data_IF_403395153347
#
_entry.id   IF_403395153347
#
_cell.length_a   1.000
_cell.length_b   1.000
_cell.length_c   1.000
_cell.angle_alpha   90.00
_cell.angle_beta   90.00
_cell.angle_gamma   90.00
#
_symmetry.space_group_name_H-M   'P 1'
#
loop_
_entity.id
_entity.type
_entity.pdbx_description
1 polymer ?
#
# COMPACT_ATOMS: atom_id res chain seq x y z
N UNK A 1 1.39 12.44 25.62
CA UNK A 1 -0.12 13.45 26.47
C UNK A 1 -1.22 12.84 26.08
N UNK A 2 -1.53 11.84 24.97
CA UNK A 2 -2.69 11.00 24.40
C UNK A 2 -2.90 9.87 25.75
N UNK A 3 -2.08 8.86 25.97
CA UNK A 3 -1.63 7.98 26.41
C UNK A 3 -1.95 8.29 28.21
N UNK A 4 -1.42 10.06 28.58
CA UNK A 4 -1.90 10.13 30.14
C UNK A 4 -3.31 10.61 30.24
N UNK A 5 -4.13 10.45 29.14
CA UNK A 5 -5.87 10.79 29.05
C UNK A 5 -6.25 9.15 28.62
N UNK A 6 -5.79 8.29 28.67
CA UNK A 6 -6.13 7.07 28.50
C UNK A 6 -6.37 7.17 26.93
N UNK A 7 -6.28 7.65 26.09
CA UNK A 7 -6.56 7.92 24.29
C UNK A 7 -5.76 7.00 24.15
N UNK A 8 -5.69 6.02 23.22
CA UNK A 8 -4.86 5.27 22.21
C UNK A 8 -4.76 5.74 21.07
N UNK A 9 -3.45 6.30 20.18
CA UNK A 9 -2.97 6.67 18.93
C UNK A 9 -2.72 5.72 17.94
N UNK A 10 -3.59 6.04 16.58
CA UNK A 10 -3.43 5.13 15.99
C UNK A 10 -2.53 6.19 14.34
N UNK A 11 -1.47 5.99 14.28
CA UNK A 11 -0.89 6.66 12.80
C UNK A 11 -1.06 6.24 11.23
N UNK A 12 -1.02 7.13 10.86
CA UNK A 12 -0.96 6.47 8.61
C UNK A 12 0.12 5.54 8.43
N UNK A 13 0.61 4.39 7.77
CA UNK A 13 1.12 3.71 7.69
C UNK A 13 0.98 3.76 5.68
N UNK A 14 1.44 4.52 4.82
CA UNK A 14 1.33 4.29 3.19
C UNK A 14 2.12 3.69 2.86
N UNK A 15 2.04 2.15 2.66
CA UNK A 15 2.76 1.00 2.28
C UNK A 15 2.72 1.60 0.57
N UNK A 16 1.51 1.89 -0.30
CA UNK A 16 1.44 1.67 -1.66
C UNK A 16 2.66 2.01 -2.63
N UNK A 17 2.80 3.45 -1.84
CA UNK A 17 3.43 4.18 -2.58
C UNK A 17 4.22 5.25 -1.88
N UNK A 18 5.11 5.60 -2.18
CA UNK A 18 5.46 7.18 -1.74
C UNK A 18 5.26 8.27 -2.76
N UNK A 19 6.07 9.42 -2.50
CA UNK A 19 6.25 10.77 -3.06
C UNK A 19 7.30 10.67 -3.98
N UNK A 20 6.82 11.09 -5.16
CA UNK A 20 7.84 11.21 -6.03
C UNK A 20 9.61 12.04 -6.07
N UNK A 21 9.39 12.72 -5.08
CA UNK A 21 10.38 13.39 -4.01
C UNK A 21 10.86 12.35 -2.99
N UNK A 22 10.77 11.09 -2.78
CA UNK A 22 10.95 10.28 -1.43
C UNK A 22 12.52 9.90 -1.80
N UNK A 23 13.23 10.01 -1.25
CA UNK A 23 14.47 9.33 -1.56
C UNK A 23 14.53 7.76 -2.02
N UNK A 24 14.24 6.82 -1.56
CA UNK A 24 13.39 5.81 -2.76
C UNK A 24 13.49 5.90 -3.93
N UNK A 25 12.50 6.83 -4.38
CA UNK A 25 12.13 7.03 -5.37
C UNK A 25 13.31 7.61 -6.45
N UNK A 26 14.05 8.71 -5.78
CA UNK A 26 15.26 9.16 -6.32
C UNK A 26 16.37 8.87 -6.43
N UNK A 27 16.38 7.41 -5.64
CA UNK A 27 17.02 6.56 -6.05
C UNK A 27 17.66 5.39 -6.67
N UNK A 28 16.29 5.24 -6.89
CA UNK A 28 15.70 4.20 -8.34
C UNK A 28 15.37 4.79 -9.50
N UNK A 29 15.18 6.63 -9.97
CA UNK A 29 15.11 7.38 -11.17
C UNK A 29 16.43 7.29 -11.46
N UNK A 30 17.34 6.83 -10.67
CA UNK A 30 18.98 7.27 -10.99
C UNK A 30 19.93 5.91 -11.21
N UNK A 31 19.18 4.84 -10.59
CA UNK A 31 19.85 3.56 -10.43
C UNK A 31 19.90 2.66 -11.87
N UNK A 32 20.59 2.00 -12.42
CA UNK A 32 20.42 1.14 -13.83
C UNK A 32 19.40 0.59 -13.36
N UNK A 33 19.17 0.08 -15.39
CA UNK A 33 17.67 -0.46 -14.92
C UNK A 33 17.88 -2.35 -14.65
N UNK A 34 17.06 -2.92 -13.92
CA UNK A 34 17.26 -3.87 -13.40
C UNK A 34 18.69 -4.42 -12.27
N UNK A 35 18.68 -2.74 -11.36
CA UNK A 35 19.50 -3.30 -10.40
C UNK A 35 18.14 -2.94 -8.88
N UNK A 36 18.84 -3.26 -8.04
CA UNK A 36 18.02 -3.56 -6.62
C UNK A 36 17.29 -2.24 -6.17
N UNK A 37 18.36 -1.26 -6.55
CA UNK A 37 17.30 -0.02 -6.25
C UNK A 37 16.38 0.21 -7.10
N UNK A 38 16.28 0.13 -8.43
CA UNK A 38 15.62 0.24 -9.38
C UNK A 38 14.51 -0.27 -9.23
N UNK A 39 14.28 -1.54 -8.89
CA UNK A 39 13.35 -2.65 -8.71
C UNK A 39 12.49 -2.60 -7.36
N UNK A 40 13.12 -1.78 -6.81
CA UNK A 40 12.20 -0.71 -6.05
C UNK A 40 10.46 -0.31 -6.06
N UNK A 41 10.96 -0.09 -7.10
CA UNK A 41 9.25 0.62 -7.65
C UNK A 41 9.16 -0.45 -8.99
N UNK A 42 7.76 -0.14 -9.87
CA UNK A 42 7.17 -0.70 -10.51
C UNK A 42 7.56 0.16 -11.76
N UNK A 43 8.52 -0.56 -12.49
CA UNK A 43 8.88 0.37 -13.92
C UNK A 43 8.63 -0.99 -15.20
N UNK A 44 8.79 -0.26 -16.39
CA UNK A 44 8.00 -0.92 -17.91
C UNK A 44 8.74 0.19 -18.92
N UNK A 45 9.13 -1.00 -19.96
CA UNK A 45 9.79 0.13 -21.05
C UNK A 45 8.55 0.84 -21.78
N UNK A 46 7.22 -0.44 -21.67
CA UNK A 46 5.52 0.75 -22.54
C UNK A 46 4.44 0.99 -21.07
N UNK A 47 3.92 1.99 -21.57
CA UNK A 47 2.72 2.34 -21.16
C UNK A 47 1.40 1.48 -21.06
N UNK A 48 1.74 0.42 -21.86
CA UNK A 48 0.64 -1.05 -21.79
C UNK A 48 0.56 -2.10 -21.43
N UNK A 49 1.82 -2.25 -20.50
CA UNK A 49 1.53 -3.12 -19.17
C UNK A 49 0.46 -2.71 -18.37
N UNK A 50 -0.31 -4.18 -17.94
CA UNK A 50 -1.43 -3.47 -17.58
C UNK A 50 -2.56 -2.96 -18.01
N UNK A 51 -2.70 -3.09 -19.08
CA UNK A 51 -3.78 -2.32 -19.88
C UNK A 51 -5.56 -2.68 -19.40
N UNK A 52 -5.68 -3.33 -18.65
CA UNK A 52 -7.02 -3.46 -18.18
C UNK A 52 -7.14 -2.84 -16.94
N UNK A 53 -6.57 -2.18 -16.11
CA UNK A 53 -6.31 -1.87 -15.07
C UNK A 53 -7.22 -0.33 -15.13
N UNK A 54 -8.39 -0.36 -14.42
CA UNK A 54 -9.18 1.19 -14.30
C UNK A 54 -8.46 2.41 -13.74
N UNK A 55 -8.47 3.70 -13.92
CA UNK A 55 -8.01 4.64 -13.57
C UNK A 55 -8.62 5.17 -12.36
N UNK A 56 -8.03 4.82 -11.50
CA UNK A 56 -8.71 5.70 -10.13
C UNK A 56 -9.54 7.43 -10.01
N UNK A 57 -8.09 8.28 -10.38
CA UNK A 57 -8.74 9.55 -10.28
C UNK A 57 -8.74 9.58 -11.92
N UNK A 58 -9.67 9.42 -12.65
CA UNK A 58 -10.12 9.67 -14.29
C UNK A 58 -10.25 11.15 -14.37
N UNK A 59 -10.53 12.22 -13.34
CA UNK A 59 -10.74 13.72 -13.79
C UNK A 59 -9.43 14.28 -13.68
N UNK A 60 -8.02 13.62 -13.38
CA UNK A 60 -6.84 14.11 -13.50
C UNK A 60 -5.86 12.73 -14.15
N UNK A 61 -5.84 12.08 -13.96
CA UNK A 61 -5.18 11.08 -14.53
C UNK A 61 -5.40 10.79 -15.79
N UNK A 62 -4.70 10.54 -16.67
CA UNK A 62 -4.96 9.47 -18.26
C UNK A 62 -4.58 8.19 -18.30
N UNK A 63 -3.17 7.83 -17.82
CA UNK A 63 -2.65 6.69 -17.03
C UNK A 63 -2.68 6.31 -15.91
N UNK A 64 -1.97 4.90 -15.93
CA UNK A 64 -1.44 4.27 -14.43
C UNK A 64 0.11 4.68 -14.57
N UNK A 65 0.44 4.80 -15.88
CA UNK A 65 1.80 4.85 -15.98
C UNK A 65 2.20 6.40 -16.75
N UNK A 66 3.40 7.03 -15.88
CA UNK A 66 4.16 7.88 -16.28
C UNK A 66 5.55 7.67 -16.51
N UNK A 67 6.17 8.63 -17.61
CA UNK A 67 7.73 8.02 -18.07
C UNK A 67 8.15 9.27 -17.88
N UNK A 68 9.26 8.67 -17.00
CA UNK A 68 10.46 9.30 -16.54
C UNK A 68 11.56 9.52 -17.49
N UNK A 69 11.83 10.32 -17.21
CA UNK A 69 12.90 11.04 -18.85
C UNK A 69 14.11 10.49 -17.93
N UNK A 70 14.32 10.94 -16.88
CA UNK A 70 15.73 10.39 -15.73
C UNK A 70 16.14 9.01 -15.96
N UNK A 71 14.49 8.05 -15.74
CA UNK A 71 15.37 6.28 -16.22
C UNK A 71 15.34 6.02 -17.28
N UNK A 72 14.53 6.69 -18.03
CA UNK A 72 14.13 6.61 -18.83
C UNK A 72 13.15 5.33 -19.68
N UNK A 73 12.39 4.89 -18.53
CA UNK A 73 11.12 4.73 -18.41
C UNK A 73 9.79 5.08 -17.97
N UNK A 74 8.44 4.06 -18.08
CA UNK A 74 7.55 4.23 -17.22
C UNK A 74 7.55 3.69 -16.13
N UNK A 75 7.14 5.03 -14.98
CA UNK A 75 6.59 4.00 -13.96
C UNK A 75 5.37 4.06 -13.30
N UNK A 76 5.16 2.81 -12.16
CA UNK A 76 3.63 2.51 -12.57
C UNK A 76 2.96 3.28 -11.24
N UNK A 77 1.90 4.22 -11.53
CA UNK A 77 1.63 4.94 -10.09
C UNK A 77 -0.27 4.06 -10.17
N UNK A 78 -0.65 3.87 -8.87
CA UNK A 78 -2.27 3.20 -8.71
C UNK A 78 -2.95 4.68 -8.41
N UNK A 79 -3.03 6.02 -7.79
CA UNK A 79 -3.26 7.11 -7.50
C UNK A 79 -2.75 8.37 -8.58
N UNK A 80 -2.21 9.34 -7.83
CA UNK A 80 -1.47 10.31 -9.06
C UNK A 80 -0.16 9.94 -9.57
N UNK A 81 0.18 10.66 -10.64
CA UNK A 81 1.55 10.77 -10.92
C UNK A 81 2.66 10.85 -10.24
N UNK A 82 2.31 11.67 -9.06
CA UNK A 82 3.71 12.30 -7.96
C UNK A 82 3.69 11.40 -7.56
N UNK A 83 3.07 10.11 -7.36
CA UNK A 83 2.65 8.65 -6.32
C UNK A 83 3.18 7.17 -6.84
N UNK A 84 4.55 6.90 -7.03
CA UNK A 84 4.91 5.91 -7.75
C UNK A 84 4.90 4.84 -6.58
N UNK A 85 4.18 3.17 -7.20
CA UNK A 85 4.06 2.41 -6.28
C UNK A 85 5.05 1.86 -6.14
N UNK A 86 5.45 1.08 -4.75
CA UNK A 86 5.87 0.21 -4.59
C UNK A 86 6.16 -0.96 -5.11
N UNK A 87 7.01 -1.69 -5.47
CA UNK A 87 7.24 -3.42 -6.01
C UNK A 87 7.60 -3.73 -4.97
N UNK A 88 6.20 -4.55 -4.47
CA UNK A 88 6.37 -6.08 -3.63
C UNK A 88 6.67 -7.54 -3.82
N UNK A 89 6.82 -7.01 -5.28
CA UNK A 89 7.67 -8.51 -5.60
C UNK A 89 8.75 -8.55 -5.37
N UNK A 90 9.83 -6.97 -5.49
CA UNK A 90 11.18 -7.34 -4.14
C UNK A 90 11.33 -7.40 -2.86
N UNK A 91 11.30 -7.89 -2.24
CA UNK A 91 11.81 -8.47 -1.04
C UNK A 91 12.25 -7.68 -0.39
N UNK A 92 12.99 -6.67 -0.65
CA UNK A 92 13.92 -5.86 0.42
C UNK A 92 12.30 -4.55 0.39
N UNK A 93 11.54 -4.74 -0.43
CA UNK A 93 10.72 -3.09 -0.19
C UNK A 93 9.69 -4.05 1.10
N UNK A 94 9.62 -4.66 0.99
CA UNK A 94 8.60 -5.50 1.92
C UNK A 94 9.30 -5.21 3.22
N UNK A 95 10.49 -5.81 3.69
CA UNK A 95 11.32 -5.42 5.02
C UNK A 95 11.77 -3.95 5.22
N UNK A 96 11.67 -3.10 4.25
CA UNK A 96 11.91 -1.71 4.28
C UNK A 96 10.56 -1.12 5.28
N UNK A 97 9.44 -1.55 4.16
CA UNK A 97 7.88 -1.14 5.02
C UNK A 97 8.23 -1.59 6.53
N UNK A 98 8.22 -2.86 6.57
CA UNK A 98 8.38 -3.20 8.12
C UNK A 98 9.32 -2.67 9.45
N UNK A 99 10.56 -1.86 8.87
CA UNK A 99 11.72 -1.09 9.43
C UNK A 99 11.27 0.19 9.42
N UNK A 100 9.49 0.67 8.83
CA UNK A 100 8.92 2.22 8.98
C UNK A 100 8.10 1.91 9.89
N UNK A 101 7.29 0.40 9.92
CA UNK A 101 6.37 -0.13 11.34
C UNK A 101 6.56 -0.01 12.46
N UNK A 102 8.62 -0.65 12.84
CA UNK A 102 9.01 -0.91 13.66
C UNK A 102 9.27 0.74 14.04
N UNK A 103 9.41 1.87 13.42
CA UNK A 103 9.84 2.72 14.01
C UNK A 103 8.74 3.91 15.00
N UNK A 104 7.39 3.52 13.71
CA UNK A 104 6.47 4.25 14.57
C UNK A 104 5.81 3.51 15.80
N UNK A 105 6.01 2.01 15.92
CA UNK A 105 5.67 1.31 17.05
C UNK A 105 6.46 1.63 18.47
N UNK A 106 7.77 1.49 18.25
CA UNK A 106 8.76 2.32 19.29
C UNK A 106 8.74 3.53 19.35
N UNK A 107 7.85 4.32 18.87
CA UNK A 107 7.27 5.80 19.02
C UNK A 107 6.61 5.92 20.45
N UNK A 108 5.79 4.44 20.29
CA UNK A 108 4.52 4.09 21.35
C UNK A 108 3.49 4.50 20.39
N UNK A 109 3.17 4.50 19.36
CA UNK A 109 1.66 4.22 18.69
C UNK A 109 1.09 2.82 18.92
N UNK A 110 0.21 2.83 19.28
CA UNK A 110 -1.24 1.68 19.77
C UNK A 110 -1.90 0.75 18.48
N UNK A 111 -1.54 1.63 17.14
CA UNK A 111 -1.38 1.25 15.52
C UNK A 111 -1.28 1.78 14.89
N UNK A 112 -1.70 1.38 13.15
CA UNK A 112 -1.27 1.46 12.42
C UNK A 112 -2.35 1.12 11.51
N UNK A 113 -3.02 2.48 10.24
CA UNK A 113 -3.81 2.56 9.62
C UNK A 113 -2.61 2.30 8.25
N UNK A 114 -3.14 1.44 7.41
CA UNK A 114 -2.77 0.60 5.98
C UNK A 114 -3.20 1.13 4.88
N UNK A 115 -3.00 2.44 4.43
CA UNK A 115 -3.42 2.98 3.34
C UNK A 115 -3.77 2.30 1.78
N UNK A 116 -4.66 2.12 1.59
CA UNK A 116 -4.51 1.34 -0.08
C UNK A 116 -4.06 0.10 -0.16
N UNK A 117 -4.61 -0.33 0.63
CA UNK A 117 -4.20 -2.36 0.72
C UNK A 117 -4.36 -2.79 -0.13
N UNK A 118 -5.82 -2.84 -0.88
CA UNK A 118 -6.33 -3.61 -2.24
C UNK A 118 -5.17 -3.47 -3.34
N UNK A 119 -3.86 -2.72 -3.65
CA UNK A 119 -3.84 -2.09 -4.66
C UNK A 119 -2.05 -2.68 -4.56
N UNK A 120 -1.63 -3.17 -3.71
CA UNK A 120 -0.32 -3.60 -3.13
C UNK A 120 0.54 -4.25 -4.48
N UNK A 121 -0.24 -5.02 -5.48
CA UNK A 121 0.58 -6.38 -6.66
C UNK A 121 -0.04 -5.89 -7.89
N UNK A 122 0.78 -6.16 -8.69
CA UNK A 122 0.53 -5.53 -10.12
C UNK A 122 0.29 -7.04 -10.75
N UNK A 123 -0.73 -7.78 -11.43
CA UNK A 123 -0.55 -8.71 -12.42
C UNK A 123 -1.04 -8.70 -13.68
N UNK A 124 -0.28 -9.15 -14.69
CA UNK A 124 -1.10 -9.18 -16.37
C UNK A 124 -2.15 -10.07 -15.90
N UNK A 125 -3.62 -9.06 -16.77
CA UNK A 125 -4.69 -9.63 -16.98
C UNK A 125 -5.49 -9.98 -16.51
N UNK A 126 -5.10 -9.24 -15.02
CA UNK A 126 -5.79 -8.81 -13.83
C UNK A 126 -6.38 -7.72 -13.85
N UNK A 127 -7.63 -6.93 -12.49
CA UNK A 127 -7.56 -6.24 -12.21
C UNK A 127 -6.56 -5.14 -11.66
N UNK A 128 -5.48 -5.63 -10.96
CA UNK A 128 -4.66 -5.56 -9.65
C UNK A 128 -5.56 -4.88 -8.82
N UNK A 129 -6.06 -5.27 -7.92
CA UNK A 129 -6.82 -5.23 -7.03
C UNK A 129 -7.44 -6.50 -6.14
N UNK A 130 -7.00 -6.62 -5.09
CA UNK A 130 -7.46 -7.54 -4.05
C UNK A 130 -6.68 -8.96 -4.44
N UNK A 131 -5.17 -9.22 -5.18
CA UNK A 131 -4.74 -10.20 -5.49
C UNK A 131 -4.62 -11.43 -4.49
N UNK A 132 -4.34 -12.32 -4.25
CA UNK A 132 -3.92 -13.78 -3.55
C UNK A 132 -2.66 -13.22 -2.69
N UNK A 133 -1.56 -12.04 -3.52
CA UNK A 133 -0.35 -11.88 -2.97
C UNK A 133 -0.28 -10.48 -2.36
N UNK A 134 -1.50 -9.97 -1.98
CA UNK A 134 -1.46 -8.82 -1.49
C UNK A 134 -2.12 -9.14 -0.16
N UNK A 135 -2.73 -10.18 -0.02
CA UNK A 135 -2.81 -10.57 1.01
C UNK A 135 -1.69 -11.34 2.28
N UNK A 136 -1.10 -12.28 1.27
CA UNK A 136 0.23 -12.63 2.16
C UNK A 136 1.04 -11.76 2.32
N UNK A 137 1.14 -10.36 1.73
CA UNK A 137 1.83 -9.36 2.22
C UNK A 137 1.29 -8.85 3.62
N UNK A 138 0.04 -9.17 3.93
CA UNK A 138 -0.68 -8.05 4.88
C UNK A 138 -0.30 -9.61 6.04
N UNK A 139 -0.47 -10.78 6.20
CA UNK A 139 -0.66 -11.91 6.92
C UNK A 139 1.28 -11.74 7.34
N UNK A 140 1.99 -11.25 6.49
CA UNK A 140 3.62 -11.22 7.05
C UNK A 140 3.86 -9.85 7.98
N UNK A 141 3.06 -8.62 7.16
CA UNK A 141 2.95 -7.72 8.49
C UNK A 141 2.69 -8.21 9.74
N UNK A 142 0.99 -8.50 9.57
CA UNK A 142 0.59 -8.99 10.92
C UNK A 142 0.78 -9.75 11.69
N UNK A 143 1.89 -10.75 11.01
CA UNK A 143 2.72 -12.13 12.19
C UNK A 143 4.19 -11.12 12.49
N UNK A 144 5.05 -10.33 11.98
CA UNK A 144 5.62 -9.45 12.33
C UNK A 144 5.46 -8.28 13.45
N UNK A 145 3.29 -7.76 13.15
CA UNK A 145 3.19 -6.97 14.85
C UNK A 145 3.27 -8.01 15.79
N UNK A 146 2.50 -9.08 15.53
CA UNK A 146 2.05 -10.44 16.64
C UNK A 146 3.17 -10.69 17.54
N UNK A 147 4.55 -11.01 16.59
CA UNK A 147 5.72 -10.97 17.13
C UNK A 147 6.47 -10.13 18.28
N UNK A 148 6.55 -9.11 17.28
CA UNK A 148 7.14 -7.92 18.06
C UNK A 148 6.56 -6.78 18.97
N UNK A 149 5.44 -6.67 18.56
CA UNK A 149 4.54 -5.61 19.33
C UNK A 149 2.94 -6.12 19.75
N UNK A 150 2.95 -6.71 20.96
CA UNK A 150 1.86 -7.49 21.72
C UNK A 150 0.88 -5.82 21.98
N UNK A 151 -0.17 -6.04 21.55
CA UNK A 151 -1.18 -5.72 21.88
C UNK A 151 -1.22 -4.32 21.54
N UNK A 152 -0.72 -4.33 19.83
CA UNK A 152 -1.14 -3.47 18.75
C UNK A 152 -2.23 -3.89 17.56
N UNK A 153 -2.45 -2.82 16.74
CA UNK A 153 -3.61 -3.44 16.12
C UNK A 153 -2.96 -2.69 14.35
N UNK A 154 -3.81 -3.14 13.26
CA UNK A 154 -4.09 -2.97 12.00
C UNK A 154 -5.02 -2.73 11.69
N UNK A 155 -5.26 -0.85 11.13
CA UNK A 155 -6.60 -1.13 10.33
C UNK A 155 -6.22 -1.04 8.74
N UNK A 156 -7.32 -1.54 8.15
CA UNK A 156 -6.93 -1.36 6.78
C UNK A 156 -8.00 -0.69 5.89
N UNK A 157 -7.31 0.62 5.49
CA UNK A 157 -8.20 1.17 4.60
C UNK A 157 -8.66 0.22 2.99
N UNK A 158 -9.38 -0.57 3.05
CA UNK A 158 -9.61 -1.69 1.50
C UNK A 158 -11.30 -1.10 1.13
N UNK A 159 -11.00 0.09 -0.13
CA UNK A 159 -12.39 0.90 -0.47
C UNK A 159 -13.08 -0.20 -1.66
N UNK A 160 -13.36 -1.47 -1.38
CA UNK A 160 -14.02 -2.55 -1.67
C UNK A 160 -15.64 -2.58 -1.31
N UNK A 161 -16.32 -3.54 -2.25
CA UNK A 161 -18.04 -4.31 -1.39
C UNK A 161 -17.43 -4.68 -0.20
N UNK A 162 -18.34 -4.66 0.90
CA UNK A 162 -18.32 -5.51 2.07
C UNK A 162 -17.68 -7.20 2.27
N UNK A 163 -18.22 -7.32 1.18
CA UNK A 163 -17.84 -9.05 0.85
C UNK A 163 -16.35 -8.90 0.82
N UNK A 164 -16.00 -8.20 0.06
CA UNK A 164 -14.47 -8.69 -0.27
C UNK A 164 -13.93 -7.79 0.88
N UNK A 165 -14.15 -6.63 1.57
CA UNK A 165 -13.28 -5.75 2.40
C UNK A 165 -13.13 -6.91 3.61
N UNK A 166 -13.90 -7.94 3.95
CA UNK A 166 -13.71 -9.18 4.68
C UNK A 166 -13.12 -9.64 4.90
N UNK A 167 -12.44 -10.32 3.49
CA UNK A 167 -11.02 -10.99 3.59
C UNK A 167 -9.53 -10.32 4.51
N UNK A 168 -9.63 -8.99 4.27
CA UNK A 168 -8.57 -8.38 4.73
C UNK A 168 -8.58 -8.60 6.17
N UNK A 169 -10.09 -8.96 6.97
CA UNK A 169 -9.39 -9.86 8.01
C UNK A 169 -8.40 -11.01 8.18
N UNK A 170 -8.44 -11.77 7.11
CA UNK A 170 -7.80 -12.77 7.14
C UNK A 170 -8.53 -14.27 7.27
N UNK A 171 -8.58 -16.00 6.81
CA UNK A 171 -9.08 -16.85 7.18
C UNK A 171 -9.20 -16.73 8.76
N UNK A 172 -7.82 -17.13 9.54
CA UNK A 172 -7.56 -17.27 10.29
C UNK A 172 -7.19 -15.79 11.25
N UNK A 173 -7.77 -15.02 10.64
CA UNK A 173 -8.24 -13.52 11.96
C UNK A 173 -6.78 -12.93 12.11
N UNK A 174 -5.81 -13.36 10.67
CA UNK A 174 -3.93 -13.52 10.58
C UNK A 174 -3.63 -12.19 10.10
N UNK A 175 -4.92 -11.13 9.44
CA UNK A 175 -4.39 -9.95 8.61
C UNK A 175 -4.66 -8.84 9.39
N UNK A 176 -5.61 -8.11 8.88
CA UNK A 176 -5.87 -7.16 9.55
C UNK A 176 -6.77 -6.95 10.78
N UNK A 177 -6.65 -6.58 11.96
CA UNK A 177 -7.77 -6.48 13.25
C UNK A 177 -8.83 -5.45 12.61
N UNK A 178 -8.88 -4.47 12.17
CA UNK A 178 -9.93 -3.94 11.30
C UNK A 178 -9.85 -3.22 10.46
N UNK A 179 -10.91 -2.87 9.46
CA UNK A 179 -11.20 -2.49 8.25
C UNK A 179 -12.71 -1.21 8.04
N UNK A 180 -12.15 0.06 7.51
CA UNK A 180 -13.45 1.15 7.20
C UNK A 180 -14.59 0.04 6.52
N UNK A 181 -16.01 0.73 6.75
CA UNK A 181 -16.83 -0.07 6.27
C UNK A 181 -17.56 1.15 5.12
N UNK A 182 -16.74 2.20 4.11
CA UNK A 182 -17.17 2.36 3.32
C UNK A 182 -18.31 3.19 2.91
N UNK A 183 -19.06 1.86 2.69
CA UNK A 183 -21.03 1.60 2.52
C UNK A 183 -21.43 2.77 4.02
N UNK A 184 -21.00 2.29 4.83
CA UNK A 184 -22.17 2.84 5.94
C UNK A 184 -22.22 3.96 6.35
N UNK A 185 -21.37 5.66 5.87
CA UNK A 185 -21.78 6.99 5.56
C UNK A 185 -23.02 6.69 4.50
N UNK A 186 -23.14 6.58 3.74
CA UNK A 186 -23.54 7.26 2.43
C UNK A 186 -25.16 6.30 2.77
N UNK A 187 -25.15 5.19 3.15
CA UNK A 187 -26.51 4.46 3.46
C UNK A 187 -27.32 4.99 4.79
N UNK A 188 -26.54 5.54 5.74
CA UNK A 188 -27.25 6.41 7.15
C UNK A 188 -27.58 7.87 5.93
N UNK A 189 -26.98 8.77 5.65
CA UNK A 189 -27.35 9.70 4.72
C UNK A 189 -28.60 9.52 3.59
N UNK A 190 -28.71 7.87 3.26
CA UNK A 190 -29.89 7.97 2.11
C UNK A 190 -31.14 6.82 3.07
N UNK A 191 -31.37 6.89 4.07
CA UNK A 191 -31.96 6.40 5.05
C UNK A 191 -33.08 7.81 5.76
#
# INVERSE_FOLDING_TARGET
QAHARGIRVITELVINHTSDQHSWFQRARNAPAGSPERDFYVWSDSDQDYAGTRIIFCDTENSNWTWDPVAGQYFWHRFYSHQPDLNFDNPAVLEAVLEVMRFWLDLGVDGLRLDAVPYLIERDGTSNENLPETHAILRRIRATLDAEYPDRMLLAEANMWPEDTQQYFGENADECHMAFHFPLMPRMYMA
#
